data_IF_030692857721
#
_entry.id   IF_030692857721
#
_cell.length_a   1.000
_cell.length_b   1.000
_cell.length_c   1.000
_cell.angle_alpha   90.00
_cell.angle_beta   90.00
_cell.angle_gamma   90.00
#
_symmetry.space_group_name_H-M   'P 1'
#
loop_
_entity.id
_entity.type
_entity.pdbx_description
1 polymer ?
#
# COMPACT_ATOMS: atom_id res chain seq x y z
N UNK A 1 -18.47 14.16 -4.89
CA UNK A 1 -17.99 13.56 -3.65
C UNK A 1 -19.14 14.98 -2.96
N UNK A 2 -19.18 16.08 -3.24
CA UNK A 2 -19.66 16.99 -2.23
C UNK A 2 -21.48 16.78 -2.08
N UNK A 3 -22.25 16.13 -3.15
CA UNK A 3 -23.04 15.68 -3.61
C UNK A 3 -23.04 14.36 -1.98
N UNK A 4 -22.54 13.13 -1.90
CA UNK A 4 -22.52 12.15 -1.43
C UNK A 4 -22.69 12.71 -0.07
N UNK A 5 -21.44 13.57 0.64
CA UNK A 5 -21.27 14.23 1.81
C UNK A 5 -22.06 15.17 1.97
N UNK A 6 -22.81 15.42 1.31
CA UNK A 6 -23.74 16.83 1.91
C UNK A 6 -25.33 15.55 2.07
N UNK A 7 -25.54 14.43 1.29
CA UNK A 7 -26.50 13.64 1.78
C UNK A 7 -26.24 12.95 3.14
N UNK A 8 -24.78 12.13 3.12
CA UNK A 8 -24.87 11.84 4.75
C UNK A 8 -24.17 12.12 5.80
N UNK A 9 -24.11 13.54 5.61
CA UNK A 9 -23.64 14.92 6.15
C UNK A 9 -25.43 15.68 6.72
N UNK A 10 -26.33 15.27 6.46
CA UNK A 10 -27.54 16.19 6.48
C UNK A 10 -27.76 16.81 8.07
N UNK A 11 -27.77 15.74 8.89
CA UNK A 11 -28.07 16.10 10.84
C UNK A 11 -26.92 16.73 10.89
N UNK A 12 -25.98 17.48 10.45
CA UNK A 12 -24.77 18.07 11.47
C UNK A 12 -24.78 19.69 11.21
N UNK A 13 -24.45 20.15 12.15
CA UNK A 13 -23.97 22.01 12.20
C UNK A 13 -22.99 22.09 10.92
N UNK A 14 -23.68 23.05 10.25
CA UNK A 14 -22.63 23.75 9.65
C UNK A 14 -20.82 24.06 9.89
N UNK A 15 -20.75 23.99 11.16
CA UNK A 15 -19.77 23.97 11.71
C UNK A 15 -18.86 22.28 11.87
N UNK A 16 -19.56 21.79 12.47
CA UNK A 16 -19.49 20.23 12.01
C UNK A 16 -18.84 20.06 10.87
N UNK A 17 -20.29 20.20 9.46
CA UNK A 17 -19.67 20.11 8.81
C UNK A 17 -18.31 20.17 8.08
N UNK A 18 -17.84 22.00 8.21
CA UNK A 18 -16.95 21.97 8.08
C UNK A 18 -15.57 21.57 8.30
N UNK A 19 -15.54 21.34 9.53
CA UNK A 19 -14.24 20.39 10.44
C UNK A 19 -14.07 19.01 9.48
N UNK A 20 -15.38 18.28 9.40
CA UNK A 20 -15.45 16.99 9.28
C UNK A 20 -14.91 16.85 7.12
N UNK A 21 -15.10 17.92 6.81
CA UNK A 21 -14.77 18.54 5.29
C UNK A 21 -13.17 18.34 5.32
N UNK A 22 -13.15 19.49 5.88
CA UNK A 22 -11.39 19.57 6.38
C UNK A 22 -10.52 18.01 6.81
N UNK A 23 -11.01 17.64 7.20
CA UNK A 23 -10.48 16.10 7.86
C UNK A 23 -10.55 15.39 7.09
N UNK A 24 -11.85 14.86 6.19
CA UNK A 24 -12.19 13.63 5.60
C UNK A 24 -12.31 13.87 4.03
N UNK A 25 -12.62 15.41 3.48
CA UNK A 25 -13.33 15.30 2.43
C UNK A 25 -12.62 15.66 1.19
N UNK A 26 -11.13 15.38 1.55
CA UNK A 26 -9.89 15.44 0.32
C UNK A 26 -10.41 14.41 -0.45
N UNK A 27 -10.06 14.83 -2.08
CA UNK A 27 -10.33 13.94 -3.16
C UNK A 27 -9.29 12.14 -2.46
N UNK A 28 -7.96 12.71 -2.22
CA UNK A 28 -7.10 11.43 -1.89
C UNK A 28 -7.27 10.89 -0.69
N UNK A 29 -8.65 11.19 0.42
CA UNK A 29 -8.59 10.29 1.52
C UNK A 29 -9.42 9.66 0.99
N UNK A 30 -10.51 9.87 0.15
CA UNK A 30 -11.40 9.31 -0.88
C UNK A 30 -11.01 8.05 -1.56
N UNK A 31 -9.61 8.76 -2.52
CA UNK A 31 -9.17 7.10 -3.31
C UNK A 31 -8.54 6.64 -1.89
N UNK A 32 -7.77 6.46 -1.16
CA UNK A 32 -7.11 5.84 -0.03
C UNK A 32 -7.60 4.83 0.87
N UNK A 33 -9.14 5.55 0.80
CA UNK A 33 -10.70 4.73 1.62
C UNK A 33 -10.31 2.98 1.28
N UNK A 34 -10.23 2.90 2.35
CA UNK A 34 -10.18 1.25 2.61
C UNK A 34 -11.07 0.55 1.62
N UNK A 35 -12.29 0.69 1.82
CA UNK A 35 -13.54 -0.15 0.72
C UNK A 35 -13.00 0.55 -1.02
N UNK A 36 -12.27 1.46 -1.38
CA UNK A 36 -11.67 1.89 -2.24
C UNK A 36 -10.96 0.59 -2.46
N UNK A 37 -10.44 0.78 -1.78
CA UNK A 37 -8.79 0.18 -2.23
C UNK A 37 -9.26 -1.76 -2.33
N UNK A 38 -9.85 -1.47 -1.32
CA UNK A 38 -10.38 -3.37 -1.52
C UNK A 38 -11.57 -3.59 -2.82
N UNK A 39 -12.35 -3.10 -3.38
CA UNK A 39 -12.46 -3.10 -4.83
C UNK A 39 -11.43 -3.26 -6.11
N UNK A 40 -10.57 -2.47 -5.65
CA UNK A 40 -9.53 -1.61 -6.57
C UNK A 40 -8.86 -3.24 -6.95
N UNK A 41 -8.44 -3.42 -6.09
CA UNK A 41 -7.75 -4.68 -5.25
C UNK A 41 -8.50 -6.21 -5.83
N UNK A 42 -9.67 -6.47 -5.34
CA UNK A 42 -10.64 -7.24 -6.19
C UNK A 42 -10.56 -7.29 -7.74
N UNK A 43 -11.20 -6.41 -8.32
CA UNK A 43 -11.03 -6.34 -9.94
C UNK A 43 -9.37 -6.41 -10.27
N UNK A 44 -8.53 -6.35 -9.72
CA UNK A 44 -7.22 -6.50 -10.27
C UNK A 44 -6.86 -8.28 -10.03
N UNK A 45 -7.70 -8.53 -8.85
CA UNK A 45 -7.65 -10.09 -9.03
C UNK A 45 -8.31 -10.80 -10.22
N UNK A 46 -9.85 -10.12 -10.13
CA UNK A 46 -11.10 -10.88 -11.37
C UNK A 46 -9.96 -11.34 -12.64
N UNK A 47 -8.98 -9.72 -12.92
CA UNK A 47 -8.38 -9.82 -13.90
C UNK A 47 -7.58 -10.41 -14.33
N UNK A 48 -6.82 -11.09 -13.72
CA UNK A 48 -5.54 -12.08 -13.44
C UNK A 48 -6.48 -13.44 -13.14
N UNK A 49 -7.62 -13.97 -13.58
CA UNK A 49 -8.11 -14.84 -13.35
C UNK A 49 -9.02 -14.71 -14.57
N UNK A 50 -9.64 -14.26 -15.06
CA UNK A 50 -10.57 -13.89 -16.52
C UNK A 50 -9.71 -13.39 -17.89
N UNK A 51 -8.94 -13.00 -17.75
CA UNK A 51 -8.18 -12.13 -18.74
C UNK A 51 -7.31 -13.25 -19.56
N UNK A 52 -7.39 -13.96 -20.61
CA UNK A 52 -6.32 -15.21 -20.95
C UNK A 52 -4.71 -14.25 -21.03
N UNK A 53 -4.37 -12.96 -21.42
CA UNK A 53 -2.88 -12.19 -21.01
C UNK A 53 -2.59 -12.26 -20.11
N UNK A 54 -3.32 -12.54 -18.96
CA UNK A 54 -2.92 -12.41 -17.81
C UNK A 54 -2.90 -13.53 -16.93
N UNK A 55 -3.90 -14.96 -17.44
CA UNK A 55 -3.76 -16.26 -16.41
C UNK A 55 -2.78 -17.40 -17.02
N UNK A 56 -2.65 -17.79 -15.87
CA UNK A 56 -1.37 -18.98 -16.35
C UNK A 56 0.19 -18.59 -16.26
N UNK A 57 0.32 -17.02 -15.45
CA UNK A 57 1.68 -17.04 -15.43
C UNK A 57 2.02 -16.14 -17.04
N UNK A 58 0.90 -15.98 -18.04
CA UNK A 58 1.40 -15.41 -19.32
C UNK A 58 1.39 -13.70 -19.57
N UNK A 59 1.58 -13.44 -18.63
CA UNK A 59 1.35 -11.50 -17.76
C UNK A 59 1.30 -10.81 -16.36
N UNK A 60 2.07 -10.14 -16.05
CA UNK A 60 2.11 -9.42 -15.05
C UNK A 60 2.01 -7.76 -15.18
N UNK A 61 0.94 -7.26 -14.02
CA UNK A 61 1.11 -5.94 -14.11
C UNK A 61 1.37 -4.72 -13.11
N UNK A 62 1.69 -3.52 -13.12
CA UNK A 62 1.95 -2.93 -12.66
C UNK A 62 0.95 -2.10 -11.91
N UNK A 63 0.99 -1.68 -10.41
CA UNK A 63 -0.77 -0.56 -9.64
C UNK A 63 0.81 0.27 -9.45
N UNK A 64 0.46 1.45 -9.78
CA UNK A 64 1.05 2.94 -9.30
C UNK A 64 -0.32 2.94 -8.30
N UNK A 65 1.04 3.32 -7.05
CA UNK A 65 0.29 4.29 -5.55
C UNK A 65 0.10 5.49 -5.66
N UNK A 66 -0.32 6.27 -5.00
CA UNK A 66 -0.22 7.92 -4.89
C UNK A 66 1.04 8.24 -3.69
N UNK A 67 0.86 7.22 -2.73
CA UNK A 67 2.16 7.21 -1.78
C UNK A 67 2.26 6.15 -0.98
N UNK A 68 3.64 5.75 0.02
CA UNK A 68 3.96 4.74 0.35
C UNK A 68 2.33 3.97 1.51
N UNK A 69 2.36 4.81 2.10
CA UNK A 69 0.97 4.21 3.13
C UNK A 69 -0.29 3.53 2.63
N UNK A 70 -0.45 4.01 1.15
CA UNK A 70 -1.27 3.42 -0.06
C UNK A 70 -1.15 2.52 -0.26
N UNK A 71 0.03 2.31 -0.89
CA UNK A 71 1.22 0.73 -1.42
C UNK A 71 1.13 -0.30 -0.19
N UNK A 72 1.38 0.07 0.84
CA UNK A 72 1.29 -0.31 2.23
C UNK A 72 -0.34 -1.14 2.21
N UNK A 73 -1.32 -0.03 2.36
CA UNK A 73 -2.67 -0.68 2.40
C UNK A 73 -2.70 -1.59 1.17
N UNK A 74 -2.58 -0.89 -0.32
CA UNK A 74 -3.28 -2.36 -1.30
C UNK A 74 -2.52 -3.96 -0.65
N UNK A 75 -1.07 -3.82 -0.16
CA UNK A 75 -0.22 -5.03 -0.61
C UNK A 75 -0.96 -6.11 0.81
N UNK A 76 -1.45 -5.46 1.78
CA UNK A 76 -2.18 -5.56 3.05
C UNK A 76 -3.27 -6.98 2.63
N UNK A 77 -4.00 -5.89 1.80
CA UNK A 77 -5.06 -6.14 1.37
C UNK A 77 -4.92 -7.10 -0.06
N UNK A 78 -3.94 -7.30 -0.82
CA UNK A 78 -3.83 -8.30 -1.84
C UNK A 78 -3.12 -9.90 -0.86
N UNK A 79 -2.14 -9.61 0.36
CA UNK A 79 -2.30 -10.59 1.11
C UNK A 79 -3.05 -11.14 1.83
N UNK A 80 -4.31 -10.66 2.77
CA UNK A 80 -5.71 -10.95 3.15
C UNK A 80 -6.47 -11.74 2.10
N UNK A 81 -6.56 -11.39 0.61
CA UNK A 81 -7.20 -11.96 -0.16
C UNK A 81 -6.65 -13.11 -0.71
N UNK A 82 -5.09 -13.59 -0.53
CA UNK A 82 -4.69 -14.93 -0.70
C UNK A 82 -3.54 -14.26 -2.25
N UNK A 83 -3.85 -13.32 -2.26
CA UNK A 83 -2.87 -12.47 -3.90
C UNK A 83 -1.78 -12.34 -3.12
N UNK A 84 -0.54 -13.82 -2.91
CA UNK A 84 0.59 -13.41 -2.66
C UNK A 84 1.91 -13.02 -3.36
N UNK A 85 1.79 -13.07 -4.56
CA UNK A 85 2.22 -12.76 -5.81
C UNK A 85 2.36 -11.38 -6.23
N UNK A 86 2.50 -10.36 -5.46
CA UNK A 86 2.85 -9.09 -5.62
C UNK A 86 3.94 -8.60 -4.48
N UNK A 87 4.84 -7.47 -4.60
CA UNK A 87 5.87 -6.69 -4.05
C UNK A 87 5.82 -5.64 -4.48
N UNK A 88 6.04 -4.48 -3.21
CA UNK A 88 6.22 -2.96 -2.89
C UNK A 88 7.75 -2.82 -3.54
N UNK A 89 7.69 -1.87 -4.49
CA UNK A 89 8.60 -1.36 -5.23
C UNK A 89 8.62 0.52 -4.81
N UNK A 90 9.72 0.91 -4.05
CA UNK A 90 9.71 2.44 -3.80
C UNK A 90 11.33 2.89 -3.06
N UNK A 91 11.27 3.87 -3.02
CA UNK A 91 12.61 4.58 -2.45
C UNK A 91 12.68 4.27 -0.74
N UNK A 92 11.58 3.74 -0.18
CA UNK A 92 11.13 3.41 1.31
C UNK A 92 11.76 2.56 2.04
N UNK A 93 13.16 2.98 2.75
CA UNK A 93 13.56 2.04 3.86
C UNK A 93 12.71 2.34 5.27
N UNK A 94 12.41 0.75 5.73
CA UNK A 94 12.01 0.83 7.28
C UNK A 94 13.19 1.01 7.98
N UNK A 95 12.72 2.43 8.83
CA UNK A 95 14.14 2.91 10.13
C UNK A 95 13.29 2.61 11.45
N UNK A 96 13.53 2.66 12.73
CA UNK A 96 13.32 2.41 13.86
C UNK A 96 13.14 3.66 14.50
N UNK A 97 14.13 4.98 14.07
CA UNK A 97 13.79 5.82 14.66
C UNK A 97 12.83 6.56 13.82
N UNK A 98 12.16 6.30 12.87
CA UNK A 98 10.34 6.86 12.50
C UNK A 98 9.40 6.56 13.75
N UNK A 99 9.66 5.25 14.61
CA UNK A 99 8.47 4.98 15.50
C UNK A 99 9.01 5.82 16.88
N UNK A 100 9.94 6.57 17.07
CA UNK A 100 10.18 7.36 17.81
C UNK A 100 9.53 8.94 18.55
N UNK A 101 9.05 9.04 17.41
CA UNK A 101 8.66 10.64 17.52
C UNK A 101 7.21 10.72 18.32
N UNK A 102 7.44 11.30 19.74
CA UNK A 102 6.61 11.67 20.57
C UNK A 102 5.80 13.01 19.97
N UNK A 103 5.91 13.09 18.99
CA UNK A 103 4.80 14.45 18.90
C UNK A 103 4.11 14.82 17.39
N UNK A 104 3.31 13.70 16.91
CA UNK A 104 2.89 13.58 15.84
C UNK A 104 1.19 13.17 15.90
N UNK A 105 0.15 13.46 15.68
CA UNK A 105 -0.96 13.30 15.71
C UNK A 105 -1.55 11.67 15.34
N UNK A 106 -2.35 10.98 16.41
CA UNK A 106 -2.59 9.77 15.90
C UNK A 106 -2.74 9.05 14.67
N UNK A 107 -3.45 10.02 13.69
CA UNK A 107 -3.41 9.20 12.20
C UNK A 107 -1.93 9.34 11.53
N UNK A 108 -0.95 9.62 11.82
CA UNK A 108 0.05 9.88 11.26
C UNK A 108 0.99 8.81 11.63
N UNK A 109 1.10 8.64 13.09
CA UNK A 109 1.64 7.45 13.91
C UNK A 109 1.55 6.11 13.36
N UNK A 110 -0.06 6.13 13.11
CA UNK A 110 -0.53 4.84 12.32
C UNK A 110 0.00 4.65 11.35
N UNK A 111 0.13 5.70 10.17
CA UNK A 111 0.19 5.40 8.89
C UNK A 111 2.29 5.00 8.84
N UNK A 112 2.62 5.33 10.02
CA UNK A 112 4.24 5.34 10.42
C UNK A 112 4.35 3.86 10.27
N UNK A 113 3.63 3.78 11.65
CA UNK A 113 3.79 1.78 11.94
C UNK A 113 2.71 0.96 11.07
N UNK A 114 2.13 1.23 10.28
CA UNK A 114 1.75 0.37 9.13
C UNK A 114 2.87 0.34 7.67
N UNK A 115 3.31 1.30 7.65
CA UNK A 115 4.53 1.43 6.69
C UNK A 115 5.53 0.36 7.39
N UNK A 116 6.32 0.92 8.49
CA UNK A 116 7.25 0.22 8.65
C UNK A 116 6.57 -1.84 8.74
N UNK A 117 5.91 -2.06 9.65
CA UNK A 117 5.30 -3.49 9.99
C UNK A 117 5.26 -4.09 8.27
N UNK A 118 4.65 -3.36 7.56
CA UNK A 118 4.21 -4.11 6.28
C UNK A 118 5.28 -4.41 5.24
N UNK A 119 6.56 -3.47 5.57
CA UNK A 119 8.01 -3.83 4.97
C UNK A 119 8.62 -4.89 5.31
N UNK A 120 8.78 -5.13 7.11
CA UNK A 120 9.22 -5.79 7.51
C UNK A 120 8.55 -7.60 7.13
N UNK A 121 7.16 -7.69 7.23
CA UNK A 121 6.64 -8.70 6.86
C UNK A 121 7.00 -9.05 5.41
N UNK A 122 6.96 -8.03 4.68
CA UNK A 122 7.43 -8.23 3.44
C UNK A 122 8.79 -8.66 2.81
N UNK A 123 9.88 -8.36 3.51
CA UNK A 123 11.03 -8.93 3.82
C UNK A 123 11.55 -9.86 4.69
N UNK A 124 10.21 -10.47 5.49
CA UNK A 124 10.53 -11.45 6.16
C UNK A 124 11.61 -11.53 7.64
N UNK A 125 11.33 -10.41 8.18
CA UNK A 125 12.48 -9.67 9.09
C UNK A 125 11.53 -9.87 10.27
N UNK A 126 12.08 -9.99 11.32
CA UNK A 126 11.56 -9.70 12.75
C UNK A 126 11.67 -8.60 13.61
N UNK A 127 10.48 -7.55 13.69
CA UNK A 127 10.61 -6.43 14.62
C UNK A 127 12.04 -6.37 15.75
N UNK A 128 11.87 -7.98 16.45
CA UNK A 128 12.69 -7.75 17.58
C UNK A 128 14.11 -7.63 17.39
N UNK A 129 14.39 -7.97 15.74
CA UNK A 129 15.61 -8.81 15.38
C UNK A 129 16.15 -7.85 14.60
N UNK A 130 15.94 -6.74 14.19
CA UNK A 130 16.66 -5.83 13.09
C UNK A 130 17.64 -5.31 13.19
N UNK A 131 18.73 -5.83 12.26
CA UNK A 131 20.10 -5.46 12.13
C UNK A 131 20.19 -3.98 11.90
N UNK A 132 21.61 -3.25 11.81
CA UNK A 132 21.65 -2.51 11.92
C UNK A 132 21.09 -1.26 10.41
N UNK A 133 20.83 -0.21 10.55
CA UNK A 133 20.15 0.43 9.16
C UNK A 133 21.08 0.23 8.28
N UNK A 134 22.24 0.09 7.44
CA UNK A 134 22.38 -0.38 6.76
C UNK A 134 22.53 -1.58 6.00
N UNK A 135 22.29 -2.79 7.04
CA UNK A 135 21.84 -3.87 6.72
C UNK A 135 20.42 -4.07 6.15
N UNK A 136 19.11 -3.03 6.87
CA UNK A 136 17.53 -2.95 6.36
C UNK A 136 17.77 -2.48 5.08
N UNK A 137 18.56 -1.80 4.79
CA UNK A 137 18.55 -1.09 3.37
C UNK A 137 19.36 -2.26 2.08
N UNK A 138 20.10 -2.63 2.57
CA UNK A 138 21.32 -3.85 1.50
C UNK A 138 19.62 -4.89 1.20
N UNK A 139 19.21 -5.24 2.81
CA UNK A 139 17.78 -6.42 2.31
C UNK A 139 16.51 -5.66 1.63
N UNK A 140 16.40 -4.56 1.43
CA UNK A 140 15.38 -3.79 0.48
C UNK A 140 15.73 -3.72 -0.89
N UNK A 141 16.93 -3.51 -0.96
CA UNK A 141 17.65 -3.18 -2.66
C UNK A 141 17.84 -4.97 -3.01
N UNK A 142 18.40 -5.45 -2.25
CA UNK A 142 18.42 -7.36 -2.73
C UNK A 142 16.76 -7.52 -2.67
N UNK A 143 15.98 -7.44 -2.14
CA UNK A 143 14.61 -7.80 -1.98
C UNK A 143 13.95 -7.06 -3.35
N UNK A 144 13.74 -6.35 -3.89
CA UNK A 144 13.85 -5.31 -4.69
C UNK A 144 14.39 -5.78 -5.79
N UNK A 145 15.60 -6.08 -6.13
CA UNK A 145 16.56 -6.47 -7.46
C UNK A 145 15.77 -7.62 -7.85
N UNK A 146 15.06 -8.53 -6.57
CA UNK A 146 15.06 -10.13 -6.94
C UNK A 146 13.53 -10.05 -7.55
N UNK A 147 12.57 -8.70 -6.84
CA UNK A 147 11.13 -8.54 -7.61
C UNK A 147 10.73 -8.40 -8.84
N UNK A 148 11.47 -7.80 -8.93
CA UNK A 148 12.06 -6.97 -10.27
C UNK A 148 12.45 -7.78 -11.57
N UNK A 149 13.79 -8.98 -11.00
CA UNK A 149 14.10 -9.92 -11.71
C UNK A 149 12.83 -10.87 -12.00
N UNK A 150 12.32 -11.40 -11.00
CA UNK A 150 10.90 -12.35 -10.99
C UNK A 150 9.99 -11.74 -11.90
N UNK A 151 9.60 -10.66 -11.70
CA UNK A 151 8.11 -9.66 -12.60
C UNK A 151 8.90 -9.87 -14.06
N UNK A 152 10.09 -9.53 -14.27
CA UNK A 152 10.39 -9.70 -16.09
C UNK A 152 10.57 -11.19 -16.40
N UNK A 153 11.24 -11.96 -15.68
CA UNK A 153 11.41 -13.32 -15.78
C UNK A 153 10.58 -14.62 -15.73
N UNK A 154 10.08 -13.97 -14.59
CA UNK A 154 9.27 -15.24 -13.86
C UNK A 154 7.45 -15.11 -13.43
N UNK A 155 6.74 -14.31 -14.77
CA UNK A 155 5.53 -13.71 -14.35
C UNK A 155 4.58 -14.42 -13.87
N UNK A 156 4.96 -16.05 -13.98
CA UNK A 156 4.10 -16.80 -12.91
C UNK A 156 3.83 -16.75 -11.90
N UNK A 157 5.85 -16.17 -11.19
CA UNK A 157 5.72 -16.01 -9.42
C UNK A 157 5.75 -14.58 -9.14
N UNK A 158 5.61 -13.79 -10.21
CA UNK A 158 5.68 -12.39 -9.50
C UNK A 158 4.63 -11.72 -10.58
N UNK A 159 3.14 -11.72 -9.95
CA UNK A 159 2.18 -11.07 -11.16
C UNK A 159 2.08 -9.63 -10.87
N UNK A 160 2.74 -8.85 -9.87
CA UNK A 160 2.11 -7.35 -9.37
C UNK A 160 3.03 -6.51 -9.16
N UNK A 161 3.87 -5.84 -9.28
CA UNK A 161 4.45 -4.98 -8.87
C UNK A 161 4.02 -3.70 -8.09
N UNK A 162 3.34 -3.31 -7.16
CA UNK A 162 2.66 -1.96 -6.46
C UNK A 162 4.27 -1.20 -6.62
N UNK A 163 3.79 0.03 -7.16
CA UNK A 163 5.19 1.42 -7.35
C UNK A 163 4.62 2.29 -6.86
N UNK A 164 5.70 3.15 -6.43
CA UNK A 164 6.01 4.56 -5.39
C UNK A 164 6.74 5.55 -6.08
N UNK A 165 6.89 6.45 -6.32
CA UNK A 165 7.85 6.83 -7.05
C UNK A 165 9.11 6.76 -7.85
N UNK A 166 9.17 5.08 -8.46
CA UNK A 166 9.65 4.84 -9.33
C UNK A 166 9.15 4.21 -10.42
N UNK A 167 9.40 4.39 -11.55
CA UNK A 167 8.99 3.94 -13.03
C UNK A 167 10.81 4.08 -13.09
#
# INVERSE_FOLDING_TARGET
>A
VDQWFDVKTRGLSSRAKAKLKEKWGTMQKVYSSRSRLEKVVWDIIQDFNMKPRLMDGNGNAILVADGIPTACKYYEIFQQMGFKKCAIVSSYTPNKGELRTDTVSDEDDTETFLKYETYLKMLGLDPSDLPNAGSVQAKVEEFEKEAKRKFVEEPANMKLLIVVDKL
#
